data_IF_709602606689
#
_entry.id   IF_709602606689
#
_cell.length_a   1.000
_cell.length_b   1.000
_cell.length_c   1.000
_cell.angle_alpha   90.00
_cell.angle_beta   90.00
_cell.angle_gamma   90.00
#
_symmetry.space_group_name_H-M   'P 1'
#
loop_
_entity.id
_entity.type
_entity.pdbx_description
1 polymer ?
#
# COMPACT_ATOMS: atom_id res chain seq x y z
N UNK A 1 2.96 -12.43 28.79
CA UNK A 1 2.32 -12.66 28.05
C UNK A 1 2.75 -12.26 26.33
N UNK A 2 3.00 -12.68 25.96
CA UNK A 2 3.79 -12.99 24.34
C UNK A 2 2.74 -12.00 23.33
N UNK A 3 3.51 -10.80 22.96
CA UNK A 3 3.66 -10.09 21.83
C UNK A 3 3.21 -11.29 20.49
N UNK A 4 4.25 -11.60 20.57
CA UNK A 4 4.61 -12.12 19.31
C UNK A 4 3.43 -13.41 19.08
N UNK A 5 2.83 -14.14 19.84
CA UNK A 5 2.14 -14.75 19.63
C UNK A 5 0.56 -14.54 19.62
N UNK A 6 0.15 -12.86 19.81
CA UNK A 6 -1.01 -12.58 18.88
C UNK A 6 -1.01 -11.90 18.17
N UNK A 7 -0.79 -12.41 16.97
CA UNK A 7 -0.71 -11.84 15.72
C UNK A 7 -2.24 -11.01 15.62
N UNK A 8 -1.94 -10.45 14.06
CA UNK A 8 -3.50 -9.47 13.93
C UNK A 8 -4.87 -10.09 14.28
N UNK A 9 -5.28 -11.25 14.60
CA UNK A 9 -5.96 -11.83 14.53
C UNK A 9 -6.25 -12.03 16.34
N UNK A 10 -5.75 -11.56 16.92
CA UNK A 10 -6.19 -10.89 18.30
C UNK A 10 -6.47 -9.32 18.97
N UNK A 11 -5.86 -9.04 17.53
CA UNK A 11 -5.75 -7.44 17.81
C UNK A 11 -7.29 -7.42 16.76
N UNK A 12 -7.98 -8.12 16.01
CA UNK A 12 -8.66 -7.75 15.49
C UNK A 12 -10.17 -8.68 16.25
N UNK A 13 -9.60 -9.36 17.76
CA UNK A 13 -10.68 -9.86 18.77
C UNK A 13 -10.77 -8.79 19.60
N UNK A 14 -9.63 -7.61 19.94
CA UNK A 14 -10.36 -7.01 20.91
C UNK A 14 -10.51 -5.55 20.00
N UNK A 15 -10.60 -5.33 18.68
CA UNK A 15 -11.39 -4.33 17.79
C UNK A 15 -12.50 -4.52 17.71
N UNK A 16 -13.68 -4.42 17.73
CA UNK A 16 -14.79 -4.38 16.95
C UNK A 16 -14.51 -4.10 15.99
N UNK A 17 -13.81 -4.50 14.99
CA UNK A 17 -14.33 -4.49 13.74
C UNK A 17 -15.59 -5.30 13.48
N UNK A 18 -16.49 -3.65 12.55
CA UNK A 18 -17.67 -4.30 12.23
C UNK A 18 -17.24 -5.06 10.69
N UNK A 19 -17.15 -6.27 10.69
CA UNK A 19 -17.63 -6.76 9.59
C UNK A 19 -18.48 -6.55 8.56
N UNK A 20 -17.38 -6.28 7.45
CA UNK A 20 -18.08 -5.48 6.43
C UNK A 20 -18.56 -6.24 5.63
N UNK A 21 -19.67 -6.61 4.95
CA UNK A 21 -20.39 -7.40 3.80
C UNK A 21 -21.54 -6.52 3.18
N UNK A 22 -21.67 -7.10 2.46
CA UNK A 22 -22.20 -6.63 1.16
C UNK A 22 -23.96 -6.78 1.18
N UNK A 23 -24.72 -5.40 1.45
CA UNK A 23 -25.73 -5.68 1.68
C UNK A 23 -26.60 -5.28 -0.13
N UNK A 24 -25.74 -5.15 -0.94
CA UNK A 24 -26.39 -4.87 -2.32
C UNK A 24 -24.69 -4.77 -3.14
N UNK A 25 -25.13 -4.49 -4.64
CA UNK A 25 -24.23 -4.59 -5.68
C UNK A 25 -23.63 -3.00 -5.29
N UNK A 26 -22.09 -2.89 -5.42
CA UNK A 26 -21.39 -1.49 -5.47
C UNK A 26 -21.67 -1.32 -6.31
N UNK A 27 -21.68 0.48 -5.86
CA UNK A 27 -21.75 1.52 -6.43
C UNK A 27 -20.77 2.78 -6.29
N UNK A 28 -20.39 3.66 -6.69
CA UNK A 28 -20.12 4.80 -5.99
C UNK A 28 -21.13 5.67 -5.44
N UNK A 29 -20.79 5.95 -4.68
CA UNK A 29 -21.61 7.62 -4.21
C UNK A 29 -20.25 8.65 -3.72
N UNK A 30 -20.71 9.88 -3.48
CA UNK A 30 -20.11 11.01 -2.77
C UNK A 30 -19.08 10.40 -1.37
N UNK A 31 -17.61 10.34 -2.21
CA UNK A 31 -16.66 9.71 -1.04
C UNK A 31 -16.79 10.64 -0.26
N UNK A 32 -16.76 10.14 1.53
CA UNK A 32 -16.52 11.28 2.31
C UNK A 32 -15.39 11.74 2.46
N UNK A 33 -13.81 10.83 2.26
CA UNK A 33 -12.59 11.40 1.99
C UNK A 33 -12.55 12.68 1.11
N UNK A 34 -13.00 13.09 0.11
CA UNK A 34 -12.86 14.21 -0.42
C UNK A 34 -13.32 15.68 0.15
N UNK A 35 -14.02 15.58 1.24
CA UNK A 35 -14.22 16.43 1.81
C UNK A 35 -12.97 16.88 2.93
N UNK A 36 -12.09 15.77 3.37
CA UNK A 36 -11.05 15.64 3.86
C UNK A 36 -10.03 16.13 3.35
N UNK A 37 -9.83 15.73 1.81
CA UNK A 37 -8.80 15.96 0.94
C UNK A 37 -9.12 17.57 0.83
N UNK A 38 -10.30 17.95 0.57
CA UNK A 38 -10.43 19.69 0.40
C UNK A 38 -9.51 20.35 1.33
N UNK A 39 -9.96 19.97 2.88
CA UNK A 39 -9.21 20.58 3.67
C UNK A 39 -7.81 20.52 3.72
N UNK A 40 -7.22 19.05 3.21
CA UNK A 40 -5.84 19.60 3.42
C UNK A 40 -4.91 19.97 2.09
N UNK A 41 -6.20 20.30 1.32
CA UNK A 41 -5.29 21.20 0.48
C UNK A 41 -5.33 22.59 0.38
N UNK A 42 -6.11 23.09 1.64
CA UNK A 42 -5.96 24.26 1.77
C UNK A 42 -4.64 24.57 2.54
N UNK A 43 -3.98 24.08 2.71
CA UNK A 43 -2.60 23.76 3.05
C UNK A 43 -0.85 23.55 2.10
N UNK A 44 -1.72 23.78 0.36
CA UNK A 44 -0.63 23.53 -0.85
C UNK A 44 -0.17 25.03 -0.96
N UNK A 45 1.28 25.11 -0.98
CA UNK A 45 1.40 26.28 -1.74
C UNK A 45 3.09 25.93 -2.74
N UNK A 46 3.62 26.64 -3.04
CA UNK A 46 4.49 26.71 -4.55
C UNK A 46 5.52 25.55 -4.04
N UNK A 47 5.90 25.12 -2.82
CA UNK A 47 6.55 23.90 -2.76
C UNK A 47 6.29 22.70 -2.50
N UNK A 48 5.01 22.65 -1.98
CA UNK A 48 4.06 21.31 -1.30
C UNK A 48 2.76 21.32 -1.98
N UNK A 49 2.56 19.88 -2.61
CA UNK A 49 1.32 19.18 -3.12
C UNK A 49 0.64 18.21 -2.22
N UNK A 50 -0.52 18.75 -1.75
CA UNK A 50 -1.52 18.19 -1.41
C UNK A 50 -1.61 16.09 -1.40
N UNK A 51 -0.83 15.44 -0.96
CA UNK A 51 -1.35 14.22 -1.21
C UNK A 51 -2.02 13.47 -0.35
N UNK A 52 -3.22 12.22 -1.13
CA UNK A 52 -4.66 11.75 -0.43
C UNK A 52 -4.49 10.51 -0.30
N UNK A 53 -4.51 9.12 0.91
CA UNK A 53 -4.53 7.99 0.43
C UNK A 53 -5.80 7.14 0.47
N UNK A 54 -6.15 6.36 -0.27
CA UNK A 54 -6.90 5.77 -0.10
C UNK A 54 -6.90 4.05 0.13
N UNK A 55 -8.40 3.42 0.42
CA UNK A 55 -7.66 1.72 0.83
C UNK A 55 -7.63 1.50 -1.05
N UNK A 56 -6.94 0.40 -1.20
CA UNK A 56 -6.53 0.03 -2.97
C UNK A 56 -7.80 -0.99 -3.38
N UNK A 57 -8.37 -0.66 -4.41
CA UNK A 57 -9.32 -1.78 -4.92
C UNK A 57 -9.19 -3.15 -4.67
N UNK A 58 -8.02 -4.06 -4.68
CA UNK A 58 -7.99 -5.08 -4.57
C UNK A 58 -8.20 -5.35 -2.49
N UNK A 59 -7.90 -4.44 -2.02
CA UNK A 59 -8.01 -4.75 -0.35
C UNK A 59 -9.52 -5.09 -0.02
N UNK A 60 -10.47 -3.98 -1.51
CA UNK A 60 -12.00 -4.20 -1.30
C UNK A 60 -12.48 -5.62 -1.46
N UNK A 61 -11.92 -6.02 -2.89
CA UNK A 61 -12.13 -7.30 -3.36
C UNK A 61 -11.82 -8.08 -2.57
N UNK A 62 -10.61 -8.16 -1.71
CA UNK A 62 -10.22 -9.44 -0.90
C UNK A 62 -11.05 -9.64 0.36
N UNK A 63 -11.64 -8.13 1.08
CA UNK A 63 -12.36 -8.61 2.15
C UNK A 63 -13.53 -9.14 1.66
N UNK A 64 -14.59 -9.12 0.54
CA UNK A 64 -15.39 -9.37 -0.29
C UNK A 64 -15.41 -10.93 -0.55
N UNK A 65 -14.61 -11.56 -0.76
CA UNK A 65 -14.04 -13.17 -1.27
C UNK A 65 -13.55 -13.78 0.31
N UNK A 66 -13.31 -13.01 1.22
CA UNK A 66 -12.82 -14.37 2.42
C UNK A 66 -13.93 -14.77 2.88
N UNK A 67 -13.95 -16.23 3.12
CA UNK A 67 -15.10 -17.10 3.76
C UNK A 67 -15.82 -16.69 4.61
N UNK A 68 -15.95 -15.44 5.59
CA UNK A 68 -16.78 -14.76 6.57
C UNK A 68 -17.53 -14.05 5.26
N UNK A 69 -17.81 -14.05 4.17
CA UNK A 69 -18.38 -13.02 3.54
C UNK A 69 -18.62 -13.14 2.22
N UNK A 70 -17.98 -14.78 1.80
CA UNK A 70 -18.23 -15.55 0.48
C UNK A 70 -19.48 -15.69 0.10
N UNK A 71 -20.42 -16.53 0.80
CA UNK A 71 -22.14 -16.65 0.95
C UNK A 71 -22.52 -15.15 0.33
N UNK A 72 -22.48 -14.30 1.79
CA UNK A 72 -22.63 -13.08 1.44
C UNK A 72 -22.85 -12.34 -0.11
N UNK A 73 -21.52 -12.30 -0.21
CA UNK A 73 -21.14 -11.52 -1.55
C UNK A 73 -21.58 -12.18 -3.20
N UNK A 74 -21.72 -14.04 -2.86
CA UNK A 74 -22.20 -14.50 -4.22
C UNK A 74 -23.76 -14.57 -4.15
N UNK A 75 -24.52 -13.61 -3.04
CA UNK A 75 -26.03 -13.23 -3.63
C UNK A 75 -26.33 -11.76 -4.14
N UNK A 76 -25.39 -11.14 -4.58
CA UNK A 76 -25.21 -10.63 -5.63
C UNK A 76 -24.29 -10.11 -6.58
N UNK A 77 -23.09 -11.55 -6.34
CA UNK A 77 -22.56 -11.65 -7.50
C UNK A 77 -22.12 -13.14 -7.61
N UNK A 78 -22.30 -13.60 -9.01
CA UNK A 78 -22.29 -14.87 -9.48
C UNK A 78 -20.56 -15.14 -9.35
N UNK A 79 -19.94 -14.35 -9.92
CA UNK A 79 -18.70 -14.53 -9.82
C UNK A 79 -17.39 -13.47 -9.81
N UNK A 80 -16.34 -13.68 -9.51
CA UNK A 80 -15.25 -12.82 -9.35
C UNK A 80 -15.33 -11.39 -10.29
N UNK A 81 -15.81 -12.31 -11.58
CA UNK A 81 -15.44 -10.79 -12.93
C UNK A 81 -16.05 -9.84 -12.71
N UNK A 82 -17.66 -10.22 -12.04
CA UNK A 82 -18.59 -9.24 -12.39
C UNK A 82 -18.25 -8.26 -10.87
N UNK A 83 -17.58 -8.95 -9.50
CA UNK A 83 -17.74 -7.96 -8.49
C UNK A 83 -16.05 -7.13 -8.37
N UNK A 84 -15.48 -7.71 -9.36
CA UNK A 84 -13.95 -6.66 -9.92
C UNK A 84 -14.09 -5.73 -11.04
N UNK A 85 -15.32 -6.04 -11.85
CA UNK A 85 -15.73 -4.71 -12.34
C UNK A 85 -16.40 -3.77 -11.61
N UNK A 86 -17.66 -4.21 -10.72
CA UNK A 86 -18.32 -3.25 -10.44
C UNK A 86 -17.38 -2.49 -9.18
N UNK A 87 -16.15 -3.01 -8.49
CA UNK A 87 -15.39 -2.09 -7.59
C UNK A 87 -14.81 -1.22 -8.66
N UNK A 88 -14.16 -2.07 -9.73
CA UNK A 88 -13.26 -1.19 -10.41
C UNK A 88 -13.78 0.07 -10.71
N UNK A 89 -15.16 0.47 -11.30
CA UNK A 89 -15.82 0.99 -11.68
C UNK A 89 -16.45 2.38 -10.47
N UNK A 90 -16.48 1.54 -9.26
CA UNK A 90 -16.53 2.52 -8.42
C UNK A 90 -15.60 3.37 -8.01
N UNK A 91 -14.39 2.84 -8.11
CA UNK A 91 -13.29 3.18 -7.67
C UNK A 91 -12.46 4.29 -9.33
N UNK A 92 -12.88 4.31 -10.12
CA UNK A 92 -13.15 5.18 -11.10
C UNK A 92 -13.45 6.43 -11.07
N UNK A 93 -15.30 6.37 -10.28
CA UNK A 93 -15.80 7.56 -10.18
C UNK A 93 -15.66 8.35 -8.81
N UNK A 94 -14.54 7.18 -7.61
CA UNK A 94 -13.77 7.60 -6.41
C UNK A 94 -12.78 8.75 -6.88
N UNK A 95 -11.84 8.13 -7.94
CA UNK A 95 -10.98 9.14 -8.64
C UNK A 95 -11.06 10.35 -9.34
N UNK A 96 -12.16 10.53 -9.97
CA UNK A 96 -12.44 11.33 -10.85
C UNK A 96 -13.83 12.21 -9.44
N UNK A 97 -14.17 11.84 -8.39
CA UNK A 97 -14.35 12.85 -7.46
C UNK A 97 -13.25 13.77 -6.57
N UNK A 98 -12.00 12.51 -6.80
CA UNK A 98 -10.73 13.82 -5.47
C UNK A 98 -10.47 14.25 -6.72
N UNK A 99 -10.33 14.12 -8.15
CA UNK A 99 -9.36 14.95 -9.26
C UNK A 99 -10.49 16.01 -9.69
N UNK A 100 -11.74 16.17 -9.17
CA UNK A 100 -12.63 17.35 -9.42
C UNK A 100 -12.66 17.89 -8.46
N UNK A 101 -12.17 17.55 -6.78
CA UNK A 101 -11.72 18.15 -5.38
C UNK A 101 -10.40 18.76 -6.50
N UNK A 102 -9.67 18.59 -7.11
CA UNK A 102 -8.26 19.62 -7.29
C UNK A 102 -6.82 18.40 -6.77
N UNK A 103 -7.27 16.96 -6.62
CA UNK A 103 -6.67 15.99 -6.31
C UNK A 103 -5.30 16.17 -7.37
N UNK A 104 -4.30 16.37 -6.97
CA UNK A 104 -3.61 15.46 -8.15
C UNK A 104 -2.68 14.80 -7.78
N UNK A 105 -2.38 13.71 -6.62
CA UNK A 105 -1.73 13.10 -5.63
C UNK A 105 -2.11 12.15 -4.97
N UNK A 106 -3.07 10.39 -5.52
CA UNK A 106 -3.88 9.90 -4.61
C UNK A 106 -2.74 8.89 -4.49
N UNK A 107 -2.58 8.33 -3.26
CA UNK A 107 -2.47 6.93 -3.00
C UNK A 107 -3.01 5.51 -2.31
N UNK A 108 -2.79 4.52 -3.24
CA UNK A 108 -3.95 3.90 -3.20
C UNK A 108 -2.80 2.83 -1.64
N UNK A 109 -3.37 2.49 -0.65
CA UNK A 109 -2.72 1.65 0.35
C UNK A 109 -3.17 0.38 -0.05
N UNK A 110 -2.43 -0.26 -0.57
CA UNK A 110 -2.68 -1.79 -0.87
C UNK A 110 -2.16 -3.26 0.23
N UNK A 111 -2.71 -3.39 1.43
CA UNK A 111 -1.96 -4.28 2.41
C UNK A 111 -2.33 -6.09 1.70
N UNK A 112 -3.26 -6.02 0.50
CA UNK A 112 -3.08 -7.62 -0.21
C UNK A 112 -1.91 -7.87 -0.63
N UNK A 113 -0.76 -7.19 -1.43
CA UNK A 113 0.30 -7.84 -1.86
C UNK A 113 1.34 -8.04 -0.54
N UNK A 114 0.97 -7.39 0.27
CA UNK A 114 2.37 -7.63 1.62
C UNK A 114 1.59 -9.01 2.03
N UNK A 115 0.52 -9.33 2.11
CA UNK A 115 -0.37 -10.54 2.79
C UNK A 115 0.21 -11.70 1.99
N UNK A 116 0.48 -11.67 0.90
CA UNK A 116 0.57 -13.00 -0.28
C UNK A 116 2.23 -13.32 0.11
N UNK A 117 3.27 -12.09 0.39
CA UNK A 117 4.63 -12.74 -0.14
C UNK A 117 4.62 -13.55 1.19
N UNK A 118 6.14 -14.39 0.41
CA UNK A 118 6.64 -15.86 0.99
C UNK A 118 6.43 -16.86 1.11
N UNK A 119 7.02 -18.03 1.37
CA UNK A 119 6.23 -19.35 1.38
C UNK A 119 5.09 -19.86 2.49
N UNK A 120 4.99 -19.03 3.77
CA UNK A 120 3.90 -19.16 4.61
C UNK A 120 2.90 -18.79 4.12
N UNK A 121 2.45 -18.18 2.75
CA UNK A 121 1.57 -17.34 2.23
C UNK A 121 0.90 -18.47 1.14
N UNK A 122 1.89 -18.88 0.51
CA UNK A 122 1.86 -20.07 -0.44
C UNK A 122 1.43 -21.28 0.15
N UNK A 123 1.78 -21.96 1.43
CA UNK A 123 1.73 -23.11 2.08
C UNK A 123 -0.23 -22.82 2.30
N UNK A 124 -0.41 -21.71 2.53
CA UNK A 124 -2.15 -21.16 3.17
C UNK A 124 -2.77 -21.42 2.09
N UNK A 125 -2.43 -20.80 0.85
CA UNK A 125 -2.86 -20.98 -0.33
C UNK A 125 -3.54 -22.50 -0.55
N UNK A 126 -2.69 -23.16 -0.94
CA UNK A 126 -1.96 -24.37 -0.88
C UNK A 126 -3.41 -25.29 -0.26
N UNK A 127 -3.34 -25.00 0.98
CA UNK A 127 -3.85 -26.13 2.31
C UNK A 127 -5.38 -26.05 1.91
N UNK A 128 -5.89 -24.04 1.51
CA UNK A 128 -6.92 -23.91 0.94
C UNK A 128 -7.36 -24.38 -0.34
N UNK A 129 -6.67 -24.89 -0.81
CA UNK A 129 -6.80 -25.57 -2.44
C UNK A 129 -7.23 -24.52 -3.38
N UNK A 130 -6.73 -22.74 -2.92
CA UNK A 130 -6.96 -22.07 -3.58
C UNK A 130 -5.39 -21.24 -4.74
N UNK A 131 -5.73 -21.24 -5.95
CA UNK A 131 -4.44 -20.99 -6.42
C UNK A 131 -4.09 -19.68 -6.47
N UNK A 132 -2.84 -19.43 -6.16
CA UNK A 132 -2.66 -17.99 -5.72
C UNK A 132 -2.19 -17.25 -6.79
N UNK A 133 -2.14 -17.81 -8.03
CA UNK A 133 -1.62 -17.08 -9.33
C UNK A 133 -2.81 -16.31 -9.41
N UNK A 134 -3.83 -17.29 -9.72
CA UNK A 134 -4.94 -17.02 -9.70
C UNK A 134 -5.23 -15.87 -9.06
N UNK A 135 -5.42 -15.39 -7.55
CA UNK A 135 -5.51 -14.75 -6.33
C UNK A 135 -4.54 -13.13 -7.43
N UNK A 136 -3.07 -13.83 -7.60
CA UNK A 136 -2.64 -12.38 -7.69
C UNK A 136 -3.08 -11.51 -8.97
N UNK A 137 -3.52 -12.64 -10.13
CA UNK A 137 -4.08 -12.19 -11.41
C UNK A 137 -5.08 -11.07 -11.56
N UNK A 138 -6.19 -11.42 -10.00
CA UNK A 138 -7.71 -11.06 -9.88
C UNK A 138 -7.29 -9.31 -8.90
N UNK A 139 -6.12 -9.46 -8.02
CA UNK A 139 -6.06 -8.23 -7.63
C UNK A 139 -5.13 -7.04 -8.44
N UNK A 140 -4.35 -7.70 -9.47
CA UNK A 140 -3.96 -6.89 -10.15
C UNK A 140 -5.01 -6.70 -11.30
N UNK A 141 -6.24 -7.59 -11.29
CA UNK A 141 -6.99 -7.06 -12.26
C UNK A 141 -7.66 -6.03 -12.00
N UNK A 142 -8.59 -5.74 -10.58
CA UNK A 142 -9.21 -4.92 -9.76
C UNK A 142 -8.65 -3.48 -9.92
N UNK A 143 -7.05 -3.74 -9.29
CA UNK A 143 -6.40 -2.80 -9.29
C UNK A 143 -6.33 -1.94 -10.34
N UNK A 144 -6.02 -2.35 -12.07
CA UNK A 144 -5.62 -1.82 -13.00
C UNK A 144 -7.17 -1.49 -13.42
N UNK A 145 -8.11 -2.40 -14.06
CA UNK A 145 -9.49 -1.60 -13.96
C UNK A 145 -9.92 -0.38 -13.28
N UNK A 146 -9.70 -0.06 -12.17
CA UNK A 146 -9.63 1.15 -11.62
C UNK A 146 -9.44 2.32 -11.97
N UNK A 147 -7.85 2.16 -12.78
CA UNK A 147 -6.91 2.91 -12.92
C UNK A 147 -7.18 3.42 -14.28
N UNK A 148 -7.93 2.55 -14.93
CA UNK A 148 -8.43 2.97 -16.08
C UNK A 148 -8.26 4.28 -16.45
N UNK A 149 -8.39 5.07 -17.45
CA UNK A 149 -9.19 6.35 -17.65
C UNK A 149 -8.64 7.58 -16.47
N UNK A 150 -8.02 7.25 -15.79
CA UNK A 150 -7.37 7.84 -14.33
C UNK A 150 -6.82 9.46 -15.42
N UNK A 151 -6.82 10.41 -15.43
CA UNK A 151 -6.68 11.77 -15.32
C UNK A 151 -5.05 11.71 -16.07
N UNK A 152 -4.82 11.93 -16.78
CA UNK A 152 -3.37 12.62 -17.28
C UNK A 152 -2.11 13.33 -16.05
N UNK A 153 -2.80 14.17 -16.16
CA UNK A 153 -1.94 14.97 -14.60
C UNK A 153 -2.29 14.80 -13.45
N UNK A 154 -3.20 13.33 -13.18
CA UNK A 154 -2.83 12.83 -11.97
C UNK A 154 -2.02 11.64 -11.82
N UNK A 155 -0.87 11.99 -11.12
CA UNK A 155 -0.16 11.11 -9.95
C UNK A 155 -0.82 9.99 -8.92
N UNK A 156 -0.87 8.80 -9.44
CA UNK A 156 -1.40 7.79 -8.42
C UNK A 156 -0.40 6.72 -8.16
N UNK A 157 -0.39 6.42 -7.14
CA UNK A 157 0.97 5.60 -6.67
C UNK A 157 0.36 4.38 -5.52
N UNK A 158 1.07 3.62 -5.66
CA UNK A 158 0.48 2.26 -4.52
C UNK A 158 1.71 2.18 -3.60
N UNK A 159 1.10 2.22 -1.97
CA UNK A 159 1.55 1.66 -1.12
C UNK A 159 1.79 0.42 -0.93
N UNK A 160 2.86 -0.91 -0.68
CA UNK A 160 2.58 -2.07 -0.55
C UNK A 160 3.22 -2.56 1.31
N UNK A 161 1.85 -2.21 1.83
CA UNK A 161 1.50 -2.42 3.23
C UNK A 161 1.98 -3.85 3.80
N UNK A 162 2.69 -3.71 4.64
CA UNK A 162 3.41 -5.27 5.64
C UNK A 162 2.23 -4.97 6.78
N UNK A 163 1.83 -4.10 7.11
CA UNK A 163 0.71 -3.96 8.67
C UNK A 163 2.02 -3.19 8.89
N UNK A 164 1.19 -2.05 9.56
CA UNK A 164 1.58 -1.18 11.10
C UNK A 164 0.45 -0.77 11.95
N UNK A 165 0.67 -1.69 13.36
CA UNK A 165 0.09 -1.56 14.46
C UNK A 165 0.65 -1.42 15.61
N UNK A 166 0.93 -0.27 16.02
CA UNK A 166 1.54 0.06 17.24
C UNK A 166 2.58 -0.70 17.21
N UNK A 167 3.45 -0.65 16.23
CA UNK A 167 4.90 -0.46 16.24
C UNK A 167 5.22 -2.03 15.58
N UNK A 168 4.18 -2.76 15.46
CA UNK A 168 4.12 -4.84 14.63
C UNK A 168 3.83 -4.33 13.36
N UNK A 169 4.13 -5.44 12.41
CA UNK A 169 4.29 -5.70 10.78
C UNK A 169 3.05 -6.80 11.43
N UNK A 170 2.52 -7.46 10.25
CA UNK A 170 1.71 -8.74 10.08
C UNK A 170 2.55 -9.82 8.82
N UNK A 171 3.35 -9.25 7.70
CA UNK A 171 3.60 -9.83 6.96
C UNK A 171 4.96 -9.68 6.55
N UNK A 172 5.66 -10.85 6.53
CA UNK A 172 7.14 -10.90 6.35
C UNK A 172 7.61 -11.97 4.56
N UNK A 173 8.43 -11.48 4.00
CA UNK A 173 9.05 -12.11 2.39
C UNK A 173 9.16 -10.96 1.30
N UNK A 174 10.23 -11.96 1.09
CA UNK A 174 10.97 -10.98 0.09
C UNK A 174 9.47 -10.83 -0.90
N UNK A 175 9.59 -9.49 -2.08
CA UNK A 175 8.82 -8.98 -2.71
C UNK A 175 8.68 -10.01 -3.95
N UNK A 176 10.10 -10.94 -4.18
CA UNK A 176 10.15 -12.30 -5.87
C UNK A 176 8.88 -12.74 -6.32
N UNK A 177 8.22 -13.22 -5.39
CA UNK A 177 6.85 -13.65 -5.27
C UNK A 177 5.41 -12.89 -6.29
N UNK A 178 5.58 -11.50 -5.93
CA UNK A 178 4.80 -10.68 -5.81
C UNK A 178 5.56 -10.10 -7.82
N UNK A 179 6.57 -9.64 -7.20
CA UNK A 179 6.96 -8.55 -8.13
C UNK A 179 6.54 -8.99 -10.16
N UNK A 180 6.58 -10.21 -10.67
CA UNK A 180 6.09 -10.00 -11.49
C UNK A 180 4.29 -9.74 -12.45
N UNK A 181 3.54 -9.03 -10.87
CA UNK A 181 2.75 -8.54 -10.95
C UNK A 181 2.32 -7.31 -11.01
N UNK A 182 2.88 -6.95 -9.41
CA UNK A 182 2.36 -5.61 -8.84
C UNK A 182 3.97 -4.88 -9.09
N UNK A 183 5.03 -4.91 -9.74
CA UNK A 183 6.22 -4.17 -10.09
C UNK A 183 6.41 -4.17 -12.01
N UNK A 184 5.83 -4.96 -12.17
CA UNK A 184 5.46 -5.17 -13.68
C UNK A 184 4.73 -4.77 -14.49
N UNK A 185 3.66 -4.75 -13.72
CA UNK A 185 2.09 -4.25 -14.45
C UNK A 185 1.07 -3.74 -13.65
N UNK A 186 1.07 -3.43 -12.74
CA UNK A 186 0.33 -2.53 -12.26
C UNK A 186 0.23 -0.83 -12.60
N UNK A 187 -0.64 -0.36 -13.09
CA UNK A 187 -0.84 0.48 -13.97
C UNK A 187 -0.79 1.98 -13.32
N UNK A 188 0.09 1.69 -11.95
CA UNK A 188 0.39 3.35 -11.16
C UNK A 188 2.14 3.60 -11.80
N UNK A 189 2.10 4.98 -11.06
CA UNK A 189 3.16 5.98 -11.53
C UNK A 189 4.36 5.93 -10.53
N UNK A 190 4.13 5.16 -9.17
CA UNK A 190 5.34 4.96 -8.64
C UNK A 190 4.49 3.97 -7.41
N UNK A 191 5.66 3.13 -6.98
CA UNK A 191 5.93 1.82 -5.94
C UNK A 191 6.24 2.34 -4.65
N UNK A 192 5.33 2.77 -3.41
CA UNK A 192 6.04 2.90 -1.99
C UNK A 192 6.42 1.33 -1.72
N UNK A 193 7.56 0.87 -1.35
CA UNK A 193 7.45 -0.42 -0.60
C UNK A 193 8.70 -0.28 0.54
N UNK A 194 7.91 -1.02 1.60
CA UNK A 194 8.85 -0.94 2.81
C UNK A 194 10.02 -1.86 2.77
N UNK A 195 11.28 -1.23 3.10
CA UNK A 195 12.82 -1.49 3.21
C UNK A 195 13.46 -1.39 4.68
N UNK A 196 12.40 -1.21 5.53
CA UNK A 196 13.46 -0.74 6.54
C UNK A 196 14.12 -1.94 7.41
N UNK A 197 13.59 -3.20 7.13
CA UNK A 197 14.66 -4.20 7.84
C UNK A 197 14.30 -5.10 6.75
N UNK A 198 15.57 -6.50 7.17
CA UNK A 198 15.26 -7.43 6.58
C UNK A 198 14.14 -8.49 6.27
N UNK A 199 13.25 -7.90 6.87
CA UNK A 199 12.06 -9.30 6.34
C UNK A 199 11.22 -9.02 5.13
N UNK A 200 11.86 -7.99 4.37
CA UNK A 200 11.71 -7.61 2.86
C UNK A 200 12.71 -8.33 1.87
N UNK A 201 13.57 -8.70 2.36
CA UNK A 201 14.70 -9.45 1.76
C UNK A 201 15.49 -8.26 0.78
N UNK A 202 16.42 -8.97 -0.33
CA UNK A 202 17.14 -7.89 -1.28
C UNK A 202 16.47 -7.04 -2.39
N UNK A 203 17.23 -6.14 -2.61
CA UNK A 203 16.93 -5.22 -3.83
C UNK A 203 16.48 -5.76 -5.21
N UNK A 204 16.75 -7.16 -5.15
CA UNK A 204 16.64 -7.73 -7.04
C UNK A 204 15.51 -7.85 -7.63
N UNK A 205 14.19 -7.79 -6.91
CA UNK A 205 12.81 -8.00 -7.63
C UNK A 205 12.53 -6.38 -8.19
N UNK A 206 13.40 -5.36 -7.82
CA UNK A 206 13.55 -4.08 -8.20
C UNK A 206 13.38 -4.11 -10.12
N UNK A 207 14.33 -5.15 -10.15
CA UNK A 207 14.60 -5.26 -11.61
C UNK A 207 13.50 -5.64 -12.67
N UNK A 208 12.29 -5.89 -11.98
CA UNK A 208 11.23 -5.76 -12.39
C UNK A 208 10.26 -4.98 -12.76
N UNK A 209 10.41 -3.76 -12.06
CA UNK A 209 9.61 -2.67 -11.64
C UNK A 209 10.04 -1.67 -13.46
N UNK A 210 8.64 -2.36 -14.09
CA UNK A 210 8.62 -1.21 -15.70
C UNK A 210 9.12 0.19 -15.84
N UNK A 211 9.75 0.31 -16.71
CA UNK A 211 10.89 1.15 -17.14
C UNK A 211 9.88 2.98 -16.93
N UNK A 212 8.60 2.90 -16.99
CA UNK A 212 7.64 3.98 -16.77
C UNK A 212 7.30 4.45 -15.21
N UNK A 213 7.69 3.44 -14.24
CA UNK A 213 7.23 3.69 -12.53
C UNK A 213 8.55 3.99 -12.43
N UNK A 214 8.58 5.11 -11.14
CA UNK A 214 9.51 5.22 -9.47
C UNK A 214 9.24 4.11 -9.04
N UNK A 215 10.01 4.59 -8.38
CA UNK A 215 10.02 3.34 -6.71
C UNK A 215 10.48 4.18 -5.51
N UNK A 216 9.79 4.23 -4.43
CA UNK A 216 10.39 5.11 -3.50
C UNK A 216 10.31 4.05 -2.17
N UNK A 217 11.43 3.84 -1.88
CA UNK A 217 12.20 3.11 -0.99
C UNK A 217 12.14 3.28 0.81
N UNK A 218 11.30 2.48 0.92
CA UNK A 218 10.37 3.08 2.37
C UNK A 218 11.79 2.39 3.01
N UNK A 219 13.11 3.29 3.68
CA UNK A 219 14.04 2.52 4.21
C UNK A 219 14.04 3.22 5.88
N UNK A 220 13.77 4.06 6.33
CA UNK A 220 13.21 4.32 7.23
C UNK A 220 11.80 4.02 8.11
N UNK A 221 12.15 3.01 9.70
CA UNK A 221 11.31 2.25 10.09
C UNK A 221 10.23 3.47 10.61
N UNK A 222 8.89 2.89 11.23
CA UNK A 222 7.97 4.24 11.97
C UNK A 222 7.90 3.01 12.92
N UNK A 223 8.55 2.01 13.42
CA UNK A 223 8.01 0.96 13.74
C UNK A 223 9.11 1.48 15.87
N UNK A 224 10.54 1.67 15.74
CA UNK A 224 11.29 2.00 16.33
C UNK A 224 11.68 3.60 16.85
N UNK A 225 11.59 3.96 17.72
CA UNK A 225 12.47 5.18 17.87
C UNK A 225 13.66 5.80 17.37
N UNK A 226 14.56 4.97 17.16
CA UNK A 226 16.17 5.00 16.99
C UNK A 226 16.37 5.43 15.71
N UNK A 227 16.88 6.86 15.54
CA UNK A 227 17.29 6.83 13.98
C UNK A 227 18.34 5.68 13.62
N UNK A 228 18.21 5.98 11.71
CA UNK A 228 18.95 5.07 11.18
C UNK A 228 19.94 5.67 10.41
N UNK A 229 21.21 4.97 10.75
CA UNK A 229 22.49 5.67 10.21
C UNK A 229 22.22 5.98 8.92
N UNK A 230 22.84 7.24 8.82
CA UNK A 230 22.62 7.89 7.46
C UNK A 230 23.67 7.34 6.22
N UNK A 231 24.87 6.84 6.65
CA UNK A 231 25.27 6.30 5.47
C UNK A 231 25.13 5.39 5.66
N UNK A 232 24.49 4.32 6.13
CA UNK A 232 24.27 2.56 6.18
C UNK A 232 22.80 2.99 5.28
N UNK A 233 21.93 3.85 4.97
CA UNK A 233 20.77 4.68 4.25
C UNK A 233 21.39 4.77 2.86
N UNK A 234 21.87 5.38 2.97
CA UNK A 234 22.88 5.91 1.75
C UNK A 234 23.16 4.91 1.18
N UNK A 235 24.03 3.69 1.38
CA UNK A 235 24.46 2.50 0.93
C UNK A 235 23.45 1.66 0.53
N UNK A 236 22.42 1.47 1.03
CA UNK A 236 21.21 1.12 0.26
C UNK A 236 20.30 1.29 -0.36
N UNK A 237 20.65 2.63 -0.77
CA UNK A 237 20.09 3.54 -2.04
C UNK A 237 20.79 2.45 -2.66
N UNK A 238 21.93 3.24 -3.03
CA UNK A 238 22.96 2.77 -3.66
C UNK A 238 23.34 0.99 -4.14
N UNK A 239 22.83 0.36 -3.20
CA UNK A 239 22.49 -1.39 -3.41
C UNK A 239 20.95 -1.65 -4.38
N UNK A 240 20.42 -0.60 -3.91
CA UNK A 240 19.05 -1.05 -4.92
C UNK A 240 18.74 -0.11 -6.47
N UNK A 241 19.93 0.92 -6.19
CA UNK A 241 20.25 1.29 -7.87
C UNK A 241 21.19 0.62 -8.58
N UNK A 242 21.50 -0.49 -8.21
CA UNK A 242 21.80 -1.77 -9.28
C UNK A 242 21.18 -2.23 -9.56
N UNK A 243 19.40 -2.30 -9.60
CA UNK A 243 19.01 -3.04 -9.88
C UNK A 243 18.01 -2.01 -11.09
N UNK A 244 17.56 -0.79 -10.31
CA UNK A 244 16.35 0.56 -11.03
C UNK A 244 17.99 1.88 -10.85
N UNK A 245 17.48 2.55 -12.10
CA UNK A 245 18.68 3.67 -12.06
C UNK A 245 18.15 5.08 -10.73
N UNK A 246 18.80 5.69 -10.67
CA UNK A 246 18.78 6.44 -9.08
C UNK A 246 17.65 7.31 -9.36
N UNK A 247 18.00 7.87 -10.56
CA UNK A 247 16.91 8.93 -10.85
C UNK A 247 15.21 8.37 -10.60
N UNK A 248 15.32 7.30 -10.40
CA UNK A 248 13.66 6.75 -10.64
C UNK A 248 13.77 6.24 -9.32
N UNK A 249 14.49 6.58 -7.91
CA UNK A 249 14.29 6.40 -6.83
C UNK A 249 13.91 7.58 -6.04
N UNK A 250 13.74 7.15 -5.16
CA UNK A 250 13.37 7.94 -4.21
C UNK A 250 13.34 7.66 -2.55
N UNK A 251 13.06 7.84 -1.67
CA UNK A 251 13.43 8.34 0.41
C UNK A 251 11.89 7.65 0.66
N UNK A 252 11.45 7.44 1.68
CA UNK A 252 10.30 7.55 2.37
C UNK A 252 10.40 6.98 3.58
N UNK A 253 9.83 6.86 4.81
CA UNK A 253 9.49 6.52 5.87
C UNK A 253 8.83 4.84 5.37
N UNK A 254 8.78 3.87 5.87
CA UNK A 254 8.27 2.30 5.28
C UNK A 254 6.94 2.51 5.47
N UNK A 255 6.03 3.28 6.21
CA UNK A 255 4.72 3.09 6.40
C UNK A 255 3.95 4.48 7.36
N UNK A 256 2.96 5.14 7.40
CA UNK A 256 2.83 5.57 8.48
C UNK A 256 3.18 5.55 10.08
N UNK A 257 3.67 6.57 10.82
CA UNK A 257 3.34 6.80 11.95
C UNK A 257 2.24 6.20 12.64
N UNK A 258 1.28 7.13 12.56
CA UNK A 258 -0.26 6.32 13.26
C UNK A 258 -0.82 5.92 12.22
N UNK A 259 -1.08 4.53 11.63
CA UNK A 259 -2.31 3.97 10.76
C UNK A 259 -3.42 3.98 11.65
N UNK A 260 -3.62 3.97 12.91
CA UNK A 260 -4.93 4.30 13.97
C UNK A 260 -4.56 4.69 14.56
N UNK A 261 -5.85 4.86 15.36
CA UNK A 261 -5.99 6.17 16.79
C UNK A 261 -4.61 5.73 17.72
N UNK A 262 -4.50 4.48 17.80
CA UNK A 262 -3.26 4.42 19.47
C UNK A 262 -1.99 4.60 18.40
N UNK A 263 -1.58 4.63 17.22
CA UNK A 263 -0.39 5.16 16.93
C UNK A 263 0.84 4.06 16.85
N UNK A 264 1.68 4.26 16.41
CA UNK A 264 3.43 3.72 16.98
C UNK A 264 3.87 4.17 18.21
N UNK A 265 4.77 3.48 18.31
CA UNK A 265 5.63 4.09 20.02
C UNK A 265 6.92 4.98 19.76
N UNK A 266 6.53 5.89 19.18
CA UNK A 266 7.22 6.95 19.10
C UNK A 266 6.30 7.92 19.28
N UNK A 267 7.30 9.24 19.69
CA UNK A 267 6.76 10.59 20.38
C UNK A 267 6.45 11.49 19.02
N UNK A 268 6.26 12.56 18.94
CA UNK A 268 6.24 13.61 17.72
C UNK A 268 7.39 13.95 17.79
N UNK A 269 8.53 14.65 18.50
CA UNK A 269 10.07 14.73 18.61
C UNK A 269 10.13 13.76 17.57
N UNK A 270 10.44 12.62 17.43
CA UNK A 270 11.00 11.09 17.17
C UNK A 270 10.63 11.40 15.59
N UNK A 271 9.49 10.94 15.51
CA UNK A 271 8.58 11.56 14.10
C UNK A 271 8.94 12.61 13.59
N UNK A 272 9.57 13.79 14.35
CA UNK A 272 9.71 14.87 13.28
C UNK A 272 11.67 14.75 12.67
N UNK A 273 12.20 13.66 14.01
CA UNK A 273 13.69 13.59 13.96
C UNK A 273 14.09 12.60 12.52
N UNK A 274 12.88 11.55 12.33
CA UNK A 274 13.05 10.98 11.58
C UNK A 274 12.74 11.36 9.69
N UNK A 275 11.85 12.52 9.88
CA UNK A 275 11.50 12.83 8.35
C UNK A 275 12.31 14.10 8.13
N UNK A 276 13.19 15.04 9.24
CA UNK A 276 14.25 15.47 8.96
C UNK A 276 15.29 14.66 8.21
N UNK A 277 15.76 13.15 8.98
CA UNK A 277 16.66 12.30 8.48
C UNK A 277 16.15 12.08 6.94
N UNK A 278 15.24 11.54 6.63
CA UNK A 278 14.87 11.17 5.11
C UNK A 278 15.33 12.58 4.41
N UNK A 279 15.00 14.00 4.78
CA UNK A 279 14.86 15.11 4.44
C UNK A 279 16.75 15.51 3.85
N UNK A 280 17.10 14.95 4.97
CA UNK A 280 18.90 15.11 4.65
C UNK A 280 19.66 14.45 3.70
N UNK A 281 19.24 13.03 4.04
CA UNK A 281 19.51 11.82 2.81
C UNK A 281 19.49 11.96 1.40
N UNK A 282 17.38 12.59 0.93
CA UNK A 282 17.55 13.22 -0.10
C UNK A 282 18.03 14.16 -0.98
N UNK A 283 18.47 15.35 0.08
CA UNK A 283 19.12 17.01 -0.37
C UNK A 283 20.75 16.19 -0.56
N UNK A 284 21.20 14.73 -0.25
CA UNK A 284 22.68 14.49 -0.07
C UNK A 284 22.61 13.46 -1.66
N UNK A 285 21.65 12.66 -1.58
CA UNK A 285 22.08 11.49 -2.81
C UNK A 285 21.45 12.05 -3.99
N UNK A 286 20.40 13.11 -4.19
CA UNK A 286 19.52 13.30 -5.73
C UNK A 286 19.74 15.22 -5.52
N UNK A 287 21.04 15.78 -5.09
CA UNK A 287 21.41 17.06 -5.73
C UNK A 287 21.95 17.17 -7.28
#
# INVERSE_FOLDING_TARGET
DDVESRGLGDVYKRQVLDDTYLVGKIKAKAHPFVEYFKFLKQFEDENTVAKYTIPAPAQTFQQMIVPANFETTRKFYATNEELIHDIGVAYQDVIKQFYDAGCRNLQLDDCTWGAIVGDAAKQRYESLGIDLEEVKAELLAVNNLALENKPEDMVITSHICRGNYHSTFFAKGPYNSVADYVFAKENVDALYLEYDDERSGGFAPLAKVSEDKKVVLGLITTKTPELEDKETVIKRIHEAAKFIPLDRLYLSPQCGFASCAIGNKLTEEQQWAKLKLVKEIAEEVWR
#
